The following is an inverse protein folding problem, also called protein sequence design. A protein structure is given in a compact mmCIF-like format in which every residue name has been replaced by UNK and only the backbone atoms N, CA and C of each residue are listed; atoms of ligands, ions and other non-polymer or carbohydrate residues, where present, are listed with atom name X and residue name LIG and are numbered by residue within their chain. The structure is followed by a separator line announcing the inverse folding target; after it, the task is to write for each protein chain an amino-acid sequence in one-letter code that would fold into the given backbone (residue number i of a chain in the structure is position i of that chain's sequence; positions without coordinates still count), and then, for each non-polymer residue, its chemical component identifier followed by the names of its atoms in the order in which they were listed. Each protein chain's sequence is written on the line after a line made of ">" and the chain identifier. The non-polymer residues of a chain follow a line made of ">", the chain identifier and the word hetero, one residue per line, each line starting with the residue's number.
data_IF_756703770435
#
_entry.id   IF_756703770435
#
_cell.length_a   1.000
_cell.length_b   1.000
_cell.length_c   1.000
_cell.angle_alpha   90.00
_cell.angle_beta   90.00
_cell.angle_gamma   90.00
#
_symmetry.space_group_name_H-M   'P 1'
#
loop_
_entity.id
_entity.type
_entity.pdbx_description
1 polymer ?
#
# COMPACT_ATOMS: atom_id res chain seq x y z
N UNK A 1 36.58 23.00 33.24
CA UNK A 1 35.76 24.03 32.65
C UNK A 1 35.99 23.69 31.24
N UNK A 2 34.57 23.83 30.07
CA UNK A 2 34.62 23.34 29.02
C UNK A 2 34.03 24.70 28.40
N UNK A 3 35.06 24.95 27.45
CA UNK A 3 34.74 25.87 26.46
C UNK A 3 35.42 25.99 24.97
N UNK A 4 34.80 25.36 24.42
CA UNK A 4 35.44 25.30 22.78
C UNK A 4 33.72 24.72 22.25
N UNK A 5 33.17 25.74 21.78
CA UNK A 5 31.99 25.59 21.06
C UNK A 5 32.39 25.27 19.79
N UNK A 6 31.81 23.83 19.33
CA UNK A 6 31.65 23.13 17.72
C UNK A 6 30.66 24.32 17.30
N UNK A 7 31.27 24.61 16.29
CA UNK A 7 30.91 26.08 14.91
C UNK A 7 29.16 25.21 14.42
N UNK A 8 28.39 26.07 14.90
CA UNK A 8 27.29 25.33 14.27
C UNK A 8 27.49 25.55 12.90
N UNK A 9 26.87 24.84 12.04
CA UNK A 9 26.80 24.30 10.55
C UNK A 9 25.96 25.24 9.80
N UNK A 10 25.83 26.12 8.71
CA UNK A 10 25.70 27.39 8.11
C UNK A 10 23.91 26.83 7.81
N UNK A 11 23.33 27.17 8.30
CA UNK A 11 21.70 27.71 8.27
C UNK A 11 21.48 28.55 7.52
N UNK A 12 21.04 28.56 6.03
CA UNK A 12 20.27 28.79 5.34
C UNK A 12 19.27 29.72 5.72
N UNK A 13 19.60 31.37 5.69
CA UNK A 13 18.73 32.33 6.17
C UNK A 13 17.35 32.85 5.26
N UNK A 14 17.21 32.00 4.48
CA UNK A 14 15.55 31.52 3.47
C UNK A 14 14.48 30.66 4.37
N UNK A 15 14.88 29.62 4.72
CA UNK A 15 14.17 28.41 4.78
C UNK A 15 14.40 28.31 6.25
N UNK A 16 15.37 28.47 7.19
CA UNK A 16 16.15 27.91 8.69
C UNK A 16 16.05 26.39 9.24
N UNK A 17 16.90 26.15 7.50
CA UNK A 17 17.08 24.05 7.67
C UNK A 17 18.69 24.45 7.03
N UNK A 18 19.17 23.97 7.63
CA UNK A 18 20.70 23.36 7.66
C UNK A 18 20.60 22.97 5.99
N UNK A 19 22.27 23.50 5.57
CA UNK A 19 22.41 23.35 4.09
C UNK A 19 22.59 22.03 3.81
N UNK A 20 22.72 20.41 4.71
CA UNK A 20 22.54 19.45 4.78
C UNK A 20 21.70 18.63 4.46
N UNK A 21 20.15 19.43 5.00
CA UNK A 21 18.83 18.69 4.36
C UNK A 21 18.31 19.44 3.02
N UNK A 22 18.95 20.13 2.15
CA UNK A 22 18.53 20.80 0.91
C UNK A 22 19.17 19.67 -0.11
N UNK A 23 19.58 18.95 0.28
CA UNK A 23 20.67 17.80 -0.30
C UNK A 23 19.78 16.76 -0.54
N UNK A 24 18.98 16.58 -0.81
CA UNK A 24 18.12 15.76 -1.74
C UNK A 24 17.72 14.29 -1.61
N UNK A 25 18.10 13.74 -0.37
CA UNK A 25 17.82 12.47 0.35
C UNK A 25 17.75 12.18 1.29
N UNK A 26 16.66 12.60 1.78
CA UNK A 26 16.28 12.27 3.38
C UNK A 26 16.49 11.36 3.99
N UNK A 27 17.70 11.01 5.08
CA UNK A 27 18.06 10.28 5.55
C UNK A 27 17.52 8.71 5.94
N UNK A 28 16.00 9.47 5.64
CA UNK A 28 15.18 8.22 5.79
C UNK A 28 15.25 6.81 4.57
N UNK A 29 15.23 8.11 3.61
CA UNK A 29 15.34 7.11 2.29
C UNK A 29 16.82 6.48 1.96
N UNK A 30 17.59 6.40 2.61
CA UNK A 30 18.76 6.05 2.73
C UNK A 30 18.77 4.98 3.49
N UNK A 31 18.60 5.35 4.39
CA UNK A 31 17.98 4.00 5.76
C UNK A 31 17.13 2.82 4.84
N UNK A 32 15.79 3.47 4.73
CA UNK A 32 15.05 2.20 3.57
C UNK A 32 16.01 1.56 2.74
N UNK A 33 16.62 2.55 1.81
CA UNK A 33 17.58 1.32 0.81
C UNK A 33 18.26 0.58 1.48
N UNK A 34 19.38 1.00 2.53
CA UNK A 34 20.35 -0.19 3.24
C UNK A 34 19.42 -1.27 3.57
N UNK A 35 17.93 -0.84 4.63
CA UNK A 35 16.87 -2.29 5.24
C UNK A 35 17.07 -3.17 4.16
N UNK A 36 15.84 -2.31 2.96
CA UNK A 36 15.76 -3.20 1.65
C UNK A 36 16.88 -3.80 1.14
N UNK A 37 18.27 -3.78 0.83
CA UNK A 37 19.38 -4.45 0.61
C UNK A 37 19.69 -5.11 1.77
N UNK A 38 20.00 -5.18 2.86
CA UNK A 38 19.78 -6.01 3.91
C UNK A 38 18.91 -7.06 4.31
N UNK A 39 17.92 -7.15 3.16
CA UNK A 39 16.57 -7.47 4.02
C UNK A 39 15.96 -7.53 5.49
N UNK A 40 16.16 -6.31 6.06
CA UNK A 40 15.96 -6.52 7.18
C UNK A 40 14.84 -5.69 7.27
N UNK A 41 13.49 -6.64 7.61
CA UNK A 41 12.21 -6.04 7.91
C UNK A 41 11.87 -4.84 9.07
N UNK A 42 12.28 -5.35 9.95
CA UNK A 42 12.19 -4.63 11.08
C UNK A 42 12.94 -2.43 10.97
N UNK A 43 13.69 -2.81 10.72
CA UNK A 43 14.71 -1.60 10.17
C UNK A 43 14.04 -1.30 8.46
N UNK A 44 13.28 -1.86 7.40
CA UNK A 44 12.55 -1.57 6.70
C UNK A 44 11.15 -0.77 7.61
N UNK A 45 10.32 -1.50 8.67
CA UNK A 45 9.56 -0.95 9.06
C UNK A 45 10.12 0.48 10.29
N UNK A 46 11.04 0.17 10.56
CA UNK A 46 11.31 1.58 11.28
C UNK A 46 11.31 2.73 10.22
N UNK A 47 12.12 2.79 8.95
CA UNK A 47 11.88 3.89 8.25
C UNK A 47 11.03 4.26 7.54
N UNK A 48 10.20 3.29 7.50
CA UNK A 48 8.77 3.37 6.96
C UNK A 48 7.59 4.15 7.89
N UNK A 49 8.01 3.77 9.02
CA UNK A 49 7.24 4.69 10.54
C UNK A 49 7.41 6.25 10.70
N UNK A 50 9.03 6.10 10.37
CA UNK A 50 9.70 7.46 10.61
C UNK A 50 9.61 8.80 9.08
N UNK A 51 9.05 8.14 8.18
CA UNK A 51 9.16 8.97 6.56
C UNK A 51 7.78 9.31 6.28
N UNK A 52 7.42 10.58 6.15
CA UNK A 52 6.29 11.02 5.46
C UNK A 52 5.77 10.44 4.48
N UNK A 53 6.54 9.55 3.57
CA UNK A 53 6.33 8.98 2.74
C UNK A 53 5.85 7.67 3.22
N UNK A 54 5.54 6.93 3.82
CA UNK A 54 5.75 5.79 4.86
C UNK A 54 3.94 5.29 3.90
N UNK A 55 3.13 5.93 4.52
CA UNK A 55 1.68 5.41 3.68
C UNK A 55 1.73 5.17 2.09
N UNK A 56 2.58 6.11 1.37
CA UNK A 56 1.79 5.95 0.24
C UNK A 56 2.87 5.11 -0.27
N UNK A 57 4.21 4.50 0.09
CA UNK A 57 5.14 3.27 0.09
C UNK A 57 3.71 1.85 0.22
N UNK A 58 3.19 1.65 1.22
CA UNK A 58 2.38 0.73 1.91
C UNK A 58 1.42 0.56 0.59
N UNK A 59 0.34 1.75 -0.11
CA UNK A 59 -0.42 2.08 -0.95
C UNK A 59 0.35 1.50 -2.24
N UNK A 60 1.28 1.81 -2.44
CA UNK A 60 2.22 1.13 -3.66
C UNK A 60 1.87 -0.17 -3.58
N UNK A 61 2.94 -0.81 -2.18
CA UNK A 61 3.22 -2.42 -2.44
C UNK A 61 1.30 -3.07 -2.48
N UNK A 62 0.57 -2.42 -1.44
CA UNK A 62 -0.98 -3.26 -1.49
C UNK A 62 -1.41 -3.00 -3.16
N UNK A 63 -1.29 -1.79 -4.11
CA UNK A 63 -1.56 -2.02 -5.43
C UNK A 63 -1.00 -3.47 -6.34
N UNK A 64 0.84 -3.17 -6.00
CA UNK A 64 1.33 -4.35 -6.70
C UNK A 64 1.25 -5.47 -5.93
N UNK A 65 0.71 -5.72 -5.29
CA UNK A 65 0.20 -7.35 -5.05
C UNK A 65 -1.23 -7.22 -4.99
N UNK A 66 -1.75 -6.69 -5.11
CA UNK A 66 -3.32 -6.32 -5.97
C UNK A 66 -2.86 -6.79 -7.81
N UNK A 67 -2.15 -6.19 -7.90
CA UNK A 67 -1.73 -6.46 -9.42
C UNK A 67 -1.49 -7.71 -9.75
N UNK A 68 -1.06 -8.40 -9.19
CA UNK A 68 -0.35 -9.77 -9.16
C UNK A 68 -1.39 -11.00 -8.91
N UNK A 69 -1.97 -10.42 -7.71
CA UNK A 69 -2.66 -11.94 -6.98
C UNK A 69 -3.95 -11.30 -7.33
N UNK A 70 -4.83 -10.50 -7.74
CA UNK A 70 -6.50 -10.40 -7.96
C UNK A 70 -6.63 -11.53 -9.28
N UNK A 71 -5.64 -11.31 -10.28
CA UNK A 71 -5.83 -12.00 -11.74
C UNK A 71 -6.59 -13.58 -11.29
N UNK A 72 -5.53 -14.44 -10.22
CA UNK A 72 -6.13 -15.47 -10.00
C UNK A 72 -7.24 -15.49 -9.29
N UNK A 73 -7.82 -14.60 -8.78
CA UNK A 73 -9.59 -14.79 -8.47
C UNK A 73 -11.10 -13.99 -8.98
N UNK A 74 -10.15 -13.08 -10.27
CA UNK A 74 -10.91 -12.28 -10.84
C UNK A 74 -11.48 -13.27 -11.91
N UNK A 75 -13.34 -12.57 -12.18
CA UNK A 75 -13.53 -13.43 -13.79
C UNK A 75 -12.84 -12.79 -14.83
N UNK A 76 -12.85 -13.57 -15.70
CA UNK A 76 -12.46 -13.22 -17.20
C UNK A 76 -12.83 -11.94 -17.54
N UNK A 77 -12.46 -11.71 -18.63
CA UNK A 77 -12.69 -10.47 -19.68
C UNK A 77 -13.20 -8.84 -18.82
N UNK A 78 -13.01 -8.80 -17.12
CA UNK A 78 -13.31 -7.09 -16.89
C UNK A 78 -12.04 -6.89 -16.37
N UNK A 79 -10.74 -6.32 -17.61
CA UNK A 79 -9.69 -5.75 -17.30
C UNK A 79 -9.13 -4.28 -17.46
N UNK A 80 -10.10 -3.78 -17.75
CA UNK A 80 -10.52 -2.25 -17.09
C UNK A 80 -10.89 -1.65 -15.91
N UNK A 81 -11.83 -2.56 -15.20
CA UNK A 81 -12.18 -2.78 -13.75
C UNK A 81 -11.31 -3.02 -12.90
N UNK A 82 -11.15 -4.30 -13.27
CA UNK A 82 -9.27 -5.19 -12.61
C UNK A 82 -8.17 -3.60 -12.69
N UNK A 83 -7.68 -2.92 -13.39
CA UNK A 83 -7.10 -2.00 -13.19
C UNK A 83 -7.42 -0.95 -12.42
N UNK A 84 -8.71 -0.42 -12.43
CA UNK A 84 -9.33 0.24 -12.05
C UNK A 84 -9.30 -0.01 -10.36
N UNK A 85 -9.51 -1.23 -9.85
CA UNK A 85 -9.91 -1.66 -8.57
C UNK A 85 -8.23 -1.64 -7.87
N UNK A 86 -7.42 -2.11 -8.96
CA UNK A 86 -6.01 -1.64 -7.95
C UNK A 86 -5.83 -0.64 -7.83
N UNK A 87 -5.50 0.16 -8.87
CA UNK A 87 -5.54 1.36 -8.30
C UNK A 87 -6.25 2.23 -7.45
N UNK A 88 -7.34 1.75 -6.91
CA UNK A 88 -8.08 1.85 -6.00
C UNK A 88 -7.40 1.66 -4.76
N UNK A 89 -7.08 0.78 -4.47
CA UNK A 89 -6.71 -0.24 -3.30
C UNK A 89 -5.34 0.41 -2.83
N UNK A 90 -4.74 0.91 -4.18
CA UNK A 90 -3.29 1.52 -3.61
C UNK A 90 -3.68 3.06 -2.87
N UNK A 91 -4.76 3.82 -3.90
CA UNK A 91 -4.80 4.91 -3.47
C UNK A 91 -5.87 5.19 -1.85
N UNK A 92 -6.31 4.27 -1.50
CA UNK A 92 -7.09 3.98 -0.52
C UNK A 92 -5.71 3.52 0.53
N UNK A 93 -4.59 3.32 0.09
CA UNK A 93 -4.06 2.78 0.95
C UNK A 93 -2.63 4.24 1.08
N UNK A 94 -2.28 4.55 0.21
CA UNK A 94 -1.57 6.01 0.17
C UNK A 94 -2.36 7.27 0.99
N UNK A 95 -3.72 7.54 0.52
CA UNK A 95 -4.64 8.66 1.34
C UNK A 95 -4.49 8.54 2.90
N UNK A 96 -3.63 7.35 3.59
CA UNK A 96 -3.94 7.40 4.85
C UNK A 96 -2.79 8.05 5.41
N UNK A 97 -3.22 8.67 6.82
CA UNK A 97 -1.97 9.56 7.70
C UNK A 97 -1.01 9.30 8.67
N UNK A 98 -1.01 7.50 8.55
CA UNK A 98 -0.38 6.63 8.99
C UNK A 98 -0.27 5.70 8.29
N UNK A 99 1.14 5.10 8.84
CA UNK A 99 1.38 3.13 8.02
C UNK A 99 0.54 2.54 8.33
N UNK A 100 0.15 2.28 9.53
CA UNK A 100 -0.63 1.11 10.08
C UNK A 100 -2.14 1.70 10.15
N UNK A 101 -2.80 2.54 9.39
CA UNK A 101 -3.88 2.46 9.00
C UNK A 101 -4.01 2.12 7.65
N UNK A 102 -2.98 2.90 6.70
CA UNK A 102 -2.54 2.21 5.58
C UNK A 102 -2.82 0.94 5.25
N UNK A 103 -1.82 0.27 5.59
CA UNK A 103 -1.91 -1.59 6.22
C UNK A 103 -3.65 -1.84 6.55
N UNK A 104 -3.99 -1.45 7.33
CA UNK A 104 -5.43 -1.94 8.09
C UNK A 104 -6.43 -1.24 7.13
N UNK A 105 -6.46 -0.37 6.31
CA UNK A 105 -7.59 -0.06 5.54
C UNK A 105 -7.48 -0.12 4.12
N UNK A 106 -5.93 -0.11 3.03
CA UNK A 106 -5.57 -0.65 2.29
C UNK A 106 -6.05 -2.06 2.19
N UNK A 107 -5.35 -2.66 3.35
CA UNK A 107 -5.67 -4.49 3.27
C UNK A 107 -7.13 -4.44 3.47
N UNK A 108 -7.79 -4.16 3.90
CA UNK A 108 -9.22 -4.59 3.57
C UNK A 108 -9.78 -4.13 2.22
N UNK A 109 -9.62 -3.46 1.69
CA UNK A 109 -9.91 -2.80 0.16
C UNK A 109 -9.54 -3.45 -0.39
N UNK A 110 -7.90 -3.89 -0.50
CA UNK A 110 -7.70 -5.28 -1.14
C UNK A 110 -8.76 -6.99 -1.21
N UNK A 111 -8.87 -6.92 0.26
CA UNK A 111 -9.63 -8.03 0.55
C UNK A 111 -10.76 -7.69 0.47
N UNK A 112 -11.84 -6.86 -0.04
CA UNK A 112 -12.79 -6.52 -0.90
C UNK A 112 -12.78 -6.42 -2.71
N UNK A 113 -11.45 -6.08 -3.02
CA UNK A 113 -11.58 -6.24 -4.27
C UNK A 113 -12.02 -6.97 -5.01
N UNK A 114 -11.56 -8.26 -4.93
CA UNK A 114 -12.59 -9.47 -6.45
C UNK A 114 -13.87 -9.69 -5.48
N UNK A 115 -14.48 -9.74 -4.40
CA UNK A 115 -15.98 -8.85 -4.52
C UNK A 115 -16.63 -8.10 -5.61
N UNK A 116 -15.97 -7.02 -5.21
CA UNK A 116 -16.13 -6.06 -6.11
C UNK A 116 -15.93 -6.15 -8.18
N UNK A 117 -14.84 -6.87 -8.10
CA UNK A 117 -14.76 -7.10 -9.45
C UNK A 117 -15.83 -8.39 -9.82
N UNK A 118 -16.21 -9.14 -9.02
CA UNK A 118 -17.19 -10.01 -9.46
C UNK A 118 -18.70 -9.18 -9.55
N UNK A 119 -18.89 -8.55 -8.80
CA UNK A 119 -20.31 -7.48 -8.87
C UNK A 119 -20.37 -6.84 -9.88
N UNK A 120 -18.96 -6.02 -10.53
CA UNK A 120 -18.86 -5.63 -11.53
C UNK A 120 -19.38 -6.33 -12.82
N UNK A 121 -18.54 -7.26 -13.00
CA UNK A 121 -18.63 -8.33 -14.26
C UNK A 121 -20.55 -9.36 -14.14
N UNK A 122 -20.80 -9.09 -12.79
CA UNK A 122 -22.98 -9.42 -12.66
C UNK A 122 -23.51 -8.29 -13.39
N UNK A 123 -22.79 -7.46 -12.71
CA UNK A 123 -23.48 -6.10 -13.23
C UNK A 123 -23.57 -5.85 -14.82
N UNK A 124 -22.47 -5.51 -15.48
CA UNK A 124 -22.13 -5.79 -16.55
C UNK A 124 -22.53 -6.58 -17.40
N UNK A 125 -22.86 -8.09 -16.84
CA UNK A 125 -23.45 -9.18 -17.50
C UNK A 125 -25.11 -9.08 -17.86
N UNK A 126 -25.64 -8.54 -16.56
CA UNK A 126 -27.01 -7.83 -16.91
C UNK A 126 -27.24 -7.07 -17.53
N UNK A 127 -26.41 -5.63 -17.56
CA UNK A 127 -26.63 -4.48 -18.16
C UNK A 127 -26.70 -4.81 -19.60
N UNK A 128 -25.75 -5.55 -20.16
CA UNK A 128 -25.36 -5.97 -21.36
C UNK A 128 -26.64 -7.29 -22.21
N UNK A 129 -26.72 -8.03 -21.21
CA UNK A 129 -26.93 -9.25 -21.98
C UNK A 129 -28.74 -9.99 -21.37
N UNK A 130 -29.00 -8.88 -20.08
CA UNK A 130 -30.03 -9.17 -19.33
C UNK A 130 -30.36 -10.51 -18.80
N UNK A 131 -29.18 -11.02 -18.64
CA UNK A 131 -29.15 -12.73 -17.65
C UNK A 131 -27.99 -12.50 -16.69
N UNK A 132 -28.49 -12.78 -15.28
CA UNK A 132 -27.59 -12.87 -14.32
C UNK A 132 -27.41 -14.80 -14.69
N UNK A 133 -25.89 -14.95 -15.36
CA UNK A 133 -25.32 -16.11 -15.06
C UNK A 133 -24.62 -16.84 -14.10
N UNK A 134 -24.63 -15.57 -13.36
CA UNK A 134 -23.43 -16.71 -12.02
C UNK A 134 -23.83 -17.74 -10.88
N UNK A 135 -22.94 -18.29 -10.69
CA UNK A 135 -23.17 -19.70 -9.82
C UNK A 135 -22.77 -18.78 -8.65
N UNK A 136 -23.03 -19.37 -7.21
CA UNK A 136 -22.83 -18.41 -6.13
C UNK A 136 -21.30 -19.29 -5.88
N UNK A 137 -20.91 -20.63 -6.56
CA UNK A 137 -19.47 -20.79 -6.33
C UNK A 137 -18.21 -19.82 -6.76
N UNK A 138 -18.39 -18.94 -7.75
CA UNK A 138 -17.28 -17.93 -7.86
C UNK A 138 -17.48 -17.01 -6.84
N UNK A 139 -17.80 -16.93 -5.76
CA UNK A 139 -17.51 -16.45 -4.41
C UNK A 139 -16.72 -17.24 -4.16
N UNK A 140 -16.32 -18.50 -4.10
CA UNK A 140 -15.31 -19.41 -3.08
C UNK A 140 -13.94 -18.42 -3.60
N UNK A 141 -13.29 -18.11 -4.68
CA UNK A 141 -12.22 -17.50 -4.69
C UNK A 141 -12.07 -16.50 -3.93
N UNK A 142 -12.84 -15.50 -4.00
CA UNK A 142 -12.47 -14.12 -3.64
C UNK A 142 -13.02 -14.22 -1.90
N UNK A 143 -13.90 -14.69 -1.33
CA UNK A 143 -13.60 -15.32 0.16
C UNK A 143 -12.31 -15.74 0.52
N UNK A 144 -11.86 -17.27 -0.23
CA UNK A 144 -10.45 -17.59 0.07
C UNK A 144 -9.61 -16.76 0.24
N UNK A 145 -9.61 -15.57 -0.48
CA UNK A 145 -8.30 -14.34 -1.22
C UNK A 145 -8.69 -13.34 0.17
N UNK A 146 -9.57 -12.93 0.34
CA UNK A 146 -10.44 -12.11 1.69
C UNK A 146 -9.70 -12.86 2.95
N UNK A 147 -9.74 -14.44 3.22
CA UNK A 147 -9.21 -14.50 4.18
C UNK A 147 -7.84 -14.79 4.44
N UNK A 148 -7.34 -14.84 3.38
CA UNK A 148 -5.36 -14.81 3.60
C UNK A 148 -5.19 -13.35 3.84
N UNK A 149 -5.24 -12.07 2.76
CA UNK A 149 -5.21 -11.26 3.13
C UNK A 149 -5.85 -10.47 4.77
N UNK A 150 -6.84 -11.04 4.90
CA UNK A 150 -7.19 -10.49 6.76
C UNK A 150 -6.29 -11.07 7.56
N UNK A 151 -5.92 -12.31 7.26
CA UNK A 151 -4.39 -13.29 7.97
C UNK A 151 -3.82 -12.40 8.02
N UNK A 152 -3.12 -12.22 7.17
CA UNK A 152 -1.96 -10.87 6.86
C UNK A 152 -1.64 -10.01 7.21
N UNK A 153 -3.09 -8.88 7.20
CA UNK A 153 -3.07 -7.57 8.12
C UNK A 153 -2.99 -8.12 9.79
N UNK A 154 -3.87 -8.96 10.04
CA UNK A 154 -3.91 -9.41 11.39
C UNK A 154 -2.68 -9.40 12.31
N UNK A 155 -1.68 -10.48 11.14
CA UNK A 155 -0.68 -10.53 11.90
C UNK A 155 0.30 -9.71 11.95
N UNK A 156 0.03 -8.61 10.69
CA UNK A 156 1.00 -7.75 10.93
C UNK A 156 0.65 -6.77 12.31
N UNK A 157 0.00 -6.36 12.91
CA UNK A 157 -1.17 -5.94 13.96
C UNK A 157 -0.54 -6.75 15.24
N UNK A 158 0.42 -7.87 15.42
CA UNK A 158 0.55 -8.34 16.56
C UNK A 158 2.02 -8.78 16.83
N UNK A 159 2.85 -8.19 15.47
CA UNK A 159 4.67 -7.58 15.47
C UNK A 159 4.42 -6.14 16.22
#
# INVERSE_FOLDING_TARGET
>A
MHCGRDFDSPVDAGTGTTVLDAGGGSQTTSDLEAALNAGDLDGIQHALAGSDNGPRVVGFALGTIALFTLPIVSPPGVTLSYILVVAGVAAIGASRSTVDDAVRTGGKALALAPFLLVFIDVLLGYLYNGVIATMPTVLLGPAIYAGFVMYGVRLYRRR
#
